data_IF_227721936665
#
_entry.id   IF_227721936665
#
_cell.length_a   1.000
_cell.length_b   1.000
_cell.length_c   1.000
_cell.angle_alpha   90.00
_cell.angle_beta   90.00
_cell.angle_gamma   90.00
#
_symmetry.space_group_name_H-M   'P 1'
#
loop_
_entity.id
_entity.type
_entity.pdbx_description
1 polymer ?
#
# COMPACT_ATOMS: atom_id res chain seq x y z
N UNK A 1 15.16 -28.74 -31.92
CA UNK A 1 16.10 -27.19 -32.81
C UNK A 1 15.17 -25.85 -32.56
N UNK A 2 13.90 -25.67 -32.82
CA UNK A 2 13.95 -24.38 -32.98
C UNK A 2 13.83 -23.83 -31.27
N UNK A 3 13.38 -24.25 -30.25
CA UNK A 3 13.10 -24.15 -28.79
C UNK A 3 14.76 -24.05 -28.33
N UNK A 4 15.42 -24.69 -28.55
CA UNK A 4 16.97 -24.31 -27.93
C UNK A 4 17.84 -23.64 -28.83
N UNK A 5 17.00 -22.71 -30.04
CA UNK A 5 17.86 -21.48 -30.98
C UNK A 5 17.31 -20.54 -29.82
N UNK A 6 15.54 -20.37 -29.61
CA UNK A 6 15.01 -19.70 -29.01
C UNK A 6 15.17 -19.18 -27.88
N UNK A 7 16.10 -19.90 -27.28
CA UNK A 7 16.70 -20.00 -25.84
C UNK A 7 17.61 -19.26 -26.02
N UNK A 8 18.52 -19.36 -26.77
CA UNK A 8 19.78 -18.13 -27.01
C UNK A 8 19.64 -17.04 -27.79
N UNK A 9 18.89 -16.77 -28.28
CA UNK A 9 18.57 -16.13 -28.95
C UNK A 9 17.45 -14.56 -28.47
N UNK A 10 18.05 -13.35 -28.50
CA UNK A 10 17.14 -12.48 -28.13
C UNK A 10 15.52 -12.00 -28.59
N UNK A 11 14.76 -11.45 -27.84
CA UNK A 11 13.49 -11.41 -28.42
C UNK A 11 13.28 -10.86 -29.48
N UNK A 12 13.91 -9.38 -29.92
CA UNK A 12 14.05 -9.31 -31.28
C UNK A 12 14.27 -9.70 -32.14
N UNK A 13 15.52 -10.71 -32.08
CA UNK A 13 15.74 -11.47 -33.14
C UNK A 13 14.76 -12.59 -33.10
N UNK A 14 13.85 -12.64 -33.31
CA UNK A 14 13.32 -13.97 -33.32
C UNK A 14 12.46 -13.63 -34.20
N UNK A 15 11.97 -12.76 -34.73
CA UNK A 15 11.30 -12.13 -36.56
C UNK A 15 12.43 -12.49 -37.07
N UNK A 16 13.48 -12.16 -36.85
CA UNK A 16 14.75 -12.61 -38.11
C UNK A 16 14.89 -13.70 -38.26
N UNK A 17 14.86 -14.59 -36.97
CA UNK A 17 14.52 -15.86 -37.65
C UNK A 17 14.26 -16.71 -37.90
N UNK A 18 12.71 -16.28 -37.77
CA UNK A 18 11.67 -16.99 -38.46
C UNK A 18 11.55 -16.65 -39.63
N UNK A 19 12.31 -15.31 -40.39
CA UNK A 19 12.57 -14.76 -41.27
C UNK A 19 13.34 -15.44 -42.74
N UNK A 20 14.52 -16.18 -41.73
CA UNK A 20 15.82 -16.69 -42.56
C UNK A 20 15.20 -17.99 -42.70
N UNK A 21 14.21 -18.62 -41.72
CA UNK A 21 13.67 -20.08 -41.84
C UNK A 21 12.91 -20.10 -43.42
N UNK A 22 11.97 -18.91 -43.05
CA UNK A 22 11.16 -18.72 -44.47
C UNK A 22 12.32 -18.77 -46.33
N UNK A 23 12.80 -18.25 -45.95
CA UNK A 23 14.01 -17.18 -46.84
C UNK A 23 14.91 -18.66 -47.24
N UNK A 24 15.31 -19.72 -46.18
CA UNK A 24 15.68 -20.47 -46.60
C UNK A 24 14.93 -21.75 -47.51
N UNK A 25 13.86 -21.57 -47.67
CA UNK A 25 12.27 -22.50 -47.99
C UNK A 25 12.42 -22.16 -49.52
N UNK A 26 12.93 -20.57 -49.30
CA UNK A 26 11.75 -19.97 -50.87
C UNK A 26 12.93 -19.53 -51.87
N UNK A 27 14.37 -19.87 -51.27
CA UNK A 27 15.40 -19.36 -52.28
C UNK A 27 16.49 -20.46 -52.67
N UNK A 28 15.90 -21.90 -52.35
CA UNK A 28 16.79 -23.12 -52.71
C UNK A 28 16.71 -23.91 -54.03
N UNK A 29 17.39 -23.48 -54.95
CA UNK A 29 17.12 -24.10 -56.36
C UNK A 29 16.70 -25.22 -56.59
N UNK A 30 15.71 -25.73 -57.29
CA UNK A 30 15.55 -27.10 -56.85
C UNK A 30 16.34 -28.06 -57.68
N UNK A 31 17.73 -27.77 -58.30
CA UNK A 31 18.64 -28.20 -58.81
C UNK A 31 19.35 -28.87 -57.37
N UNK A 32 19.69 -28.67 -56.51
CA UNK A 32 20.84 -28.97 -55.69
C UNK A 32 20.37 -29.15 -53.81
N UNK A 33 19.35 -29.87 -54.06
CA UNK A 33 18.82 -30.61 -52.85
C UNK A 33 19.90 -31.86 -52.23
N UNK A 34 20.79 -31.48 -51.67
CA UNK A 34 21.24 -32.19 -50.76
C UNK A 34 20.61 -33.18 -49.46
N UNK A 35 21.15 -33.78 -49.13
CA UNK A 35 19.91 -34.46 -48.24
C UNK A 35 19.81 -33.86 -47.19
N UNK A 36 20.62 -32.61 -46.39
CA UNK A 36 20.34 -31.79 -45.43
C UNK A 36 19.21 -30.79 -45.64
N UNK A 37 19.04 -30.67 -46.77
CA UNK A 37 18.05 -29.61 -46.83
C UNK A 37 17.07 -30.23 -47.22
N UNK A 38 16.40 -31.47 -47.55
CA UNK A 38 15.45 -32.34 -47.37
C UNK A 38 14.82 -32.32 -45.87
N UNK A 39 15.64 -32.76 -45.21
CA UNK A 39 15.65 -33.35 -43.67
C UNK A 39 15.31 -32.19 -42.79
N UNK A 40 16.06 -30.40 -43.21
CA UNK A 40 15.73 -29.02 -42.51
C UNK A 40 13.86 -28.35 -43.27
N UNK A 41 13.97 -28.42 -44.70
CA UNK A 41 13.01 -27.96 -45.44
C UNK A 41 11.38 -28.70 -45.74
N UNK A 42 11.62 -29.54 -44.43
CA UNK A 42 10.40 -30.14 -44.54
C UNK A 42 8.96 -29.72 -44.96
N UNK A 43 7.74 -30.86 -45.50
CA UNK A 43 6.79 -30.71 -45.98
C UNK A 43 5.74 -29.09 -45.36
N UNK A 44 5.18 -28.59 -45.98
CA UNK A 44 4.40 -27.17 -45.58
C UNK A 44 3.83 -27.49 -44.13
N UNK A 45 3.13 -28.17 -43.78
CA UNK A 45 2.91 -28.48 -42.13
C UNK A 45 3.83 -28.29 -41.34
N UNK A 46 5.42 -28.73 -41.08
CA UNK A 46 6.53 -28.36 -40.67
C UNK A 46 6.30 -26.62 -40.63
N UNK A 47 6.83 -26.50 -41.59
CA UNK A 47 6.80 -24.99 -41.40
C UNK A 47 6.08 -24.13 -40.63
N UNK A 48 4.41 -24.70 -41.23
CA UNK A 48 4.05 -23.91 -40.23
C UNK A 48 3.70 -23.61 -38.44
N UNK A 49 3.95 -25.23 -38.40
CA UNK A 49 4.18 -25.65 -37.33
C UNK A 49 5.48 -24.50 -36.50
N UNK A 50 6.46 -24.67 -36.90
CA UNK A 50 7.87 -23.83 -36.43
C UNK A 50 7.65 -22.62 -36.42
N UNK A 51 6.73 -21.93 -37.36
CA UNK A 51 6.13 -20.44 -37.15
C UNK A 51 5.18 -20.43 -36.11
N UNK A 52 4.36 -21.09 -35.95
CA UNK A 52 3.36 -21.62 -34.50
C UNK A 52 4.48 -21.23 -33.44
N UNK A 53 5.25 -22.18 -33.14
CA UNK A 53 6.01 -22.44 -31.82
C UNK A 53 7.27 -21.46 -31.70
N UNK A 54 7.47 -20.32 -32.82
CA UNK A 54 8.12 -19.28 -32.35
C UNK A 54 7.55 -18.03 -32.13
N UNK A 55 6.36 -17.97 -32.22
CA UNK A 55 5.10 -17.31 -32.24
C UNK A 55 4.76 -17.56 -30.50
N UNK A 56 4.59 -18.92 -30.03
CA UNK A 56 4.31 -18.76 -28.84
C UNK A 56 5.39 -18.72 -27.78
N UNK A 57 6.47 -19.10 -28.13
CA UNK A 57 7.37 -18.39 -27.33
C UNK A 57 7.74 -17.06 -27.49
N UNK A 58 7.66 -16.71 -28.52
CA UNK A 58 7.81 -14.67 -28.03
C UNK A 58 6.78 -14.26 -27.12
N UNK A 59 5.52 -14.46 -27.13
CA UNK A 59 4.08 -14.49 -26.44
C UNK A 59 4.34 -14.97 -24.92
N UNK A 60 4.98 -16.06 -24.54
CA UNK A 60 5.60 -16.61 -23.30
C UNK A 60 6.30 -15.78 -22.81
N UNK A 61 7.62 -15.35 -23.65
CA UNK A 61 8.35 -14.59 -23.14
C UNK A 61 7.69 -12.95 -22.59
N UNK A 62 7.12 -13.01 -23.46
CA UNK A 62 6.09 -11.03 -23.02
C UNK A 62 5.49 -11.58 -21.97
N UNK A 63 4.46 -12.20 -21.62
CA UNK A 63 4.04 -12.80 -20.54
C UNK A 63 4.81 -12.56 -18.95
N UNK A 64 5.74 -13.12 -18.99
CA UNK A 64 6.74 -12.95 -18.20
C UNK A 64 6.90 -11.87 -17.54
N UNK A 65 7.73 -10.85 -18.80
CA UNK A 65 8.00 -9.36 -18.37
C UNK A 65 7.26 -8.57 -18.48
N UNK A 66 5.68 -8.84 -18.58
CA UNK A 66 4.19 -7.81 -18.38
C UNK A 66 4.11 -8.14 -16.65
N UNK A 67 4.32 -9.44 -16.54
CA UNK A 67 3.80 -9.60 -14.90
C UNK A 67 5.10 -9.40 -14.22
N UNK A 68 6.34 -9.10 -14.36
CA UNK A 68 7.59 -7.91 -13.42
C UNK A 68 7.51 -7.02 -13.66
N UNK A 69 6.55 -6.16 -14.65
CA UNK A 69 6.23 -4.85 -14.37
C UNK A 69 4.67 -4.51 -13.67
N UNK A 70 4.34 -5.44 -13.56
CA UNK A 70 2.63 -5.38 -13.00
C UNK A 70 3.32 -5.71 -11.61
N UNK A 71 4.25 -6.47 -11.14
CA UNK A 71 4.42 -6.82 -9.31
C UNK A 71 5.55 -5.33 -9.58
N UNK A 72 6.40 -4.75 -9.77
CA UNK A 72 6.93 -3.54 -9.48
C UNK A 72 5.78 -2.29 -10.01
N UNK A 73 4.91 -2.22 -10.46
CA UNK A 73 4.15 -1.23 -10.05
C UNK A 73 3.21 -1.50 -9.03
N UNK A 74 2.63 -2.20 -8.87
CA UNK A 74 2.35 -2.62 -7.11
C UNK A 74 2.94 -2.59 -6.00
N UNK A 75 4.13 -2.60 -6.11
CA UNK A 75 5.38 -2.69 -4.88
C UNK A 75 5.20 -0.94 -4.98
N UNK A 76 5.38 -0.24 -6.05
CA UNK A 76 5.46 1.43 -5.77
C UNK A 76 4.11 1.95 -5.50
N UNK A 77 2.95 1.38 -5.64
CA UNK A 77 1.39 1.89 -5.41
C UNK A 77 1.38 1.56 -3.60
N UNK A 78 1.71 0.39 -2.77
CA UNK A 78 1.75 -0.04 -1.69
C UNK A 78 2.74 1.03 -1.37
N UNK A 79 4.21 1.25 -1.31
CA UNK A 79 5.25 2.39 -0.92
C UNK A 79 4.15 3.48 -0.58
N UNK A 80 3.95 3.98 -1.86
CA UNK A 80 2.93 5.36 -1.74
C UNK A 80 1.92 5.43 -0.17
N UNK A 81 0.53 4.22 -0.87
CA UNK A 81 -0.21 4.25 0.30
C UNK A 81 0.48 4.00 1.63
N UNK A 82 1.82 3.92 1.98
CA UNK A 82 2.00 3.55 3.75
C UNK A 82 2.17 4.51 4.46
N UNK A 83 2.61 5.98 3.92
CA UNK A 83 2.62 7.48 3.80
C UNK A 83 1.14 7.82 3.98
N UNK A 84 0.47 7.86 3.55
CA UNK A 84 -1.27 7.82 3.82
C UNK A 84 -1.41 7.32 4.51
N UNK A 85 -1.18 6.39 5.35
CA UNK A 85 -2.37 5.93 6.39
C UNK A 85 -1.57 6.47 7.88
N UNK A 86 -0.38 6.90 7.49
CA UNK A 86 0.60 7.28 8.94
C UNK A 86 0.15 8.69 8.94
N UNK A 87 -0.28 9.79 8.26
CA UNK A 87 -0.51 10.79 8.22
C UNK A 87 -2.30 11.12 8.44
N UNK A 88 -2.63 10.17 8.82
CA UNK A 88 -4.47 10.43 10.17
C UNK A 88 -3.80 9.78 11.47
N UNK A 89 -2.34 9.21 11.76
CA UNK A 89 -2.63 8.83 13.34
C UNK A 89 -2.16 10.12 13.66
N UNK A 90 -1.72 11.07 12.91
CA UNK A 90 -1.66 12.32 13.76
C UNK A 90 -2.45 12.88 14.85
N UNK A 91 -2.12 11.93 15.94
CA UNK A 91 -2.47 12.72 17.34
C UNK A 91 -3.18 14.29 17.31
N UNK A 92 -4.14 13.62 17.49
CA UNK A 92 -5.61 14.39 17.58
C UNK A 92 -5.93 15.14 19.12
N UNK A 93 -4.79 16.28 18.93
CA UNK A 93 -4.20 17.40 20.14
C UNK A 93 -5.54 18.17 20.74
N UNK A 94 -6.71 17.75 20.14
CA UNK A 94 -7.69 19.12 20.14
C UNK A 94 -9.28 17.56 20.42
N UNK A 95 -9.68 18.44 21.26
CA UNK A 95 -10.93 17.15 21.35
C UNK A 95 -11.87 17.98 20.59
N UNK A 96 -12.08 17.55 19.42
CA UNK A 96 -13.36 17.80 18.79
C UNK A 96 -14.75 18.05 18.62
N UNK A 97 -15.34 16.85 19.77
CA UNK A 97 -17.16 16.62 19.87
C UNK A 97 -17.48 17.89 20.22
N UNK A 98 -18.51 18.39 19.67
CA UNK A 98 -19.31 19.40 20.18
C UNK A 98 -20.02 19.18 22.10
N UNK A 99 -19.78 20.41 22.39
CA UNK A 99 -20.97 20.58 23.73
C UNK A 99 -22.35 20.04 23.23
N UNK A 100 -23.05 19.37 23.76
CA UNK A 100 -24.98 19.66 23.41
C UNK A 100 -25.41 20.04 24.61
N UNK A 101 -24.58 20.17 25.74
CA UNK A 101 -25.52 20.80 26.82
C UNK A 101 -24.85 22.28 27.17
N UNK A 102 -25.96 23.34 27.37
CA UNK A 102 -25.67 24.28 28.22
C UNK A 102 -24.32 24.70 28.74
N UNK A 103 -23.81 25.33 28.04
CA UNK A 103 -22.65 26.17 29.05
C UNK A 103 -22.68 27.91 28.83
N UNK A 104 -21.64 28.50 29.66
CA UNK A 104 -20.97 29.38 30.05
C UNK A 104 -20.00 29.60 29.75
N UNK A 105 -19.55 31.04 28.97
CA UNK A 105 -18.25 31.09 28.97
C UNK A 105 -17.76 32.27 29.75
N UNK A 106 -16.82 31.62 31.47
CA UNK A 106 -16.46 32.67 32.12
C UNK A 106 -15.24 33.48 31.43
N UNK A 107 -14.90 34.73 32.42
CA UNK A 107 -13.83 35.76 32.32
C UNK A 107 -13.21 35.30 33.56
N UNK A 108 -11.80 34.75 33.89
CA UNK A 108 -11.43 34.72 34.85
C UNK A 108 -9.91 34.66 34.47
N UNK A 109 -9.35 35.58 33.24
CA UNK A 109 -7.88 36.30 33.19
C UNK A 109 -7.48 37.10 34.57
N UNK A 110 -8.26 37.82 35.34
CA UNK A 110 -8.02 38.14 36.38
C UNK A 110 -7.02 37.25 37.66
N UNK A 111 -8.31 36.12 37.49
CA UNK A 111 -7.46 35.36 38.37
C UNK A 111 -6.29 34.20 37.96
N UNK A 112 -5.95 34.07 36.72
CA UNK A 112 -5.13 33.37 36.19
C UNK A 112 -3.71 34.77 36.21
N UNK A 113 -3.64 35.66 35.90
CA UNK A 113 -2.96 36.76 36.20
C UNK A 113 -1.86 36.67 34.78
N UNK A 114 -0.59 36.26 35.10
CA UNK A 114 0.49 35.88 34.27
C UNK A 114 0.32 34.45 33.66
N UNK A 115 -0.66 33.47 34.38
CA UNK A 115 -0.54 32.35 33.71
C UNK A 115 -1.28 32.00 32.69
N UNK A 116 -1.08 30.94 32.03
CA UNK A 116 -1.57 30.53 30.57
C UNK A 116 -2.36 28.55 30.83
N UNK A 117 -3.63 29.39 30.70
CA UNK A 117 -4.51 27.77 30.63
C UNK A 117 -5.95 28.01 30.75
N UNK A 118 -7.19 27.14 30.79
CA UNK A 118 -8.54 27.07 30.75
C UNK A 118 -8.69 26.57 32.17
N UNK A 119 -9.93 27.01 32.39
CA UNK A 119 -10.83 26.53 33.62
C UNK A 119 -12.29 25.24 33.00
N UNK A 120 -12.12 24.62 33.65
CA UNK A 120 -13.61 23.65 33.42
C UNK A 120 -14.77 23.55 34.03
N UNK A 121 -15.71 23.75 34.60
CA UNK A 121 -16.29 23.23 35.58
C UNK A 121 -17.99 23.03 35.06
N UNK A 122 -18.33 21.77 35.72
CA UNK A 122 -19.91 20.75 35.06
C UNK A 122 -20.89 21.34 36.72
N UNK A 123 -21.71 21.70 36.73
CA UNK A 123 -23.23 21.63 37.75
C UNK A 123 -23.59 20.35 37.06
N UNK A 124 -24.35 19.25 38.52
CA UNK A 124 -24.91 18.13 38.24
C UNK A 124 -26.44 19.14 38.18
N UNK A 125 -26.45 19.90 39.09
CA UNK A 125 -27.63 20.47 39.59
C UNK A 125 -28.12 20.86 38.66
N UNK A 126 -27.89 22.22 37.47
CA UNK A 126 -27.73 23.09 36.11
C UNK A 126 -27.91 21.97 35.09
N UNK A 127 -26.93 20.68 34.95
CA UNK A 127 -27.02 20.21 33.91
C UNK A 127 -25.93 21.31 32.69
N UNK A 128 -25.15 21.98 33.42
CA UNK A 128 -24.45 23.45 32.72
C UNK A 128 -23.07 23.10 32.68
N UNK A 129 -22.32 23.72 31.69
CA UNK A 129 -21.03 24.17 31.74
C UNK A 129 -20.70 25.00 31.80
N UNK A 130 -19.17 25.67 32.55
CA UNK A 130 -18.83 26.60 33.00
C UNK A 130 -17.21 26.85 32.78
N UNK A 131 -16.88 27.71 31.41
CA UNK A 131 -15.83 27.31 30.67
C UNK A 131 -15.11 28.95 30.46
N UNK A 132 -13.99 28.89 31.21
CA UNK A 132 -12.78 30.04 30.77
C UNK A 132 -11.89 29.56 29.90
N UNK A 133 -11.89 30.07 28.65
CA UNK A 133 -10.72 29.63 27.10
C UNK A 133 -11.14 28.58 27.00
N UNK A 134 -12.16 28.35 26.46
CA UNK A 134 -12.64 27.43 25.43
C UNK A 134 -11.88 26.61 25.01
N UNK A 135 -11.05 27.48 23.65
CA UNK A 135 -10.49 27.00 22.80
C UNK A 135 -9.23 26.53 23.63
N UNK A 136 -8.62 26.65 24.76
CA UNK A 136 -7.36 25.90 25.28
C UNK A 136 -7.82 24.71 26.02
N UNK A 137 -8.96 24.98 27.01
CA UNK A 137 -9.67 23.69 27.06
C UNK A 137 -9.91 22.22 26.43
N UNK A 138 -9.84 22.72 24.55
CA UNK A 138 -10.00 21.24 24.12
C UNK A 138 -8.58 20.90 23.92
N UNK A 139 -7.20 21.44 23.95
CA UNK A 139 -6.56 20.73 23.94
C UNK A 139 -5.83 19.78 24.91
N UNK A 140 -5.57 18.47 24.01
CA UNK A 140 -4.56 17.19 25.30
C UNK A 140 -3.74 17.68 25.35
N UNK A 141 -3.26 17.34 26.56
CA UNK A 141 -2.15 17.25 27.64
C UNK A 141 -1.88 15.96 27.94
N UNK A 142 -0.71 16.05 28.14
CA UNK A 142 0.02 14.61 29.63
C UNK A 142 -0.82 14.35 30.89
N UNK A 143 -1.82 13.64 31.04
CA UNK A 143 -2.94 14.02 32.00
C UNK A 143 -2.04 13.67 33.52
N UNK A 144 -0.36 12.88 33.19
CA UNK A 144 0.79 12.83 34.41
C UNK A 144 0.00 12.31 35.87
N UNK A 145 0.10 12.31 36.79
CA UNK A 145 -0.16 12.08 37.77
C UNK A 145 -2.14 12.21 38.18
N UNK A 146 -2.73 12.99 37.03
CA UNK A 146 -4.35 12.90 37.20
C UNK A 146 -4.58 11.44 36.69
N UNK A 147 -3.81 10.72 35.73
CA UNK A 147 -4.69 9.46 35.48
C UNK A 147 -4.13 8.29 36.82
N UNK A 148 -3.70 8.87 37.38
CA UNK A 148 -3.74 8.20 38.73
C UNK A 148 -4.77 7.40 39.47
N UNK A 149 -6.29 8.46 39.07
CA UNK A 149 -7.32 8.55 39.48
C UNK A 149 -8.09 7.42 38.56
N UNK A 150 -8.08 6.84 37.34
CA UNK A 150 -8.11 5.90 36.75
C UNK A 150 -7.50 4.60 37.28
N UNK A 151 -6.02 4.39 37.00
CA UNK A 151 -5.26 3.81 37.47
C UNK A 151 -6.05 3.10 39.04
N UNK A 152 -6.64 4.04 40.10
CA UNK A 152 -7.17 3.38 41.26
C UNK A 152 -8.11 2.76 40.79
N UNK A 153 -9.63 3.20 40.27
CA UNK A 153 -10.25 2.77 40.00
C UNK A 153 -10.25 1.57 39.16
N UNK A 154 -9.29 1.05 38.34
CA UNK A 154 -8.87 -0.20 37.57
C UNK A 154 -8.02 -1.23 38.64
N UNK A 155 -7.24 -0.98 39.49
CA UNK A 155 -6.89 -1.54 40.76
C UNK A 155 -7.95 -2.12 41.61
N UNK A 156 -9.22 -1.35 42.09
CA UNK A 156 -10.42 -1.49 43.00
C UNK A 156 -11.12 -2.96 41.73
N UNK A 157 -11.24 -2.53 40.61
CA UNK A 157 -11.87 -3.24 39.75
C UNK A 157 -11.14 -4.51 39.44
N UNK A 158 -9.84 -4.60 39.54
CA UNK A 158 -9.14 -5.78 39.16
C UNK A 158 -9.15 -6.70 40.47
N UNK A 159 -9.24 -6.18 41.79
CA UNK A 159 -9.21 -7.04 43.07
C UNK A 159 -7.31 -6.65 42.96
N UNK A 160 -7.21 -5.78 42.93
CA UNK A 160 -4.88 -5.41 43.07
C UNK A 160 -5.00 -4.62 44.18
N UNK A 161 -6.23 -3.90 44.29
CA UNK A 161 -6.24 -3.12 45.86
C UNK A 161 -7.60 -3.57 46.30
N UNK A 162 -7.95 -3.36 47.45
CA UNK A 162 -9.50 -3.91 48.21
C UNK A 162 -9.09 -3.23 49.52
N UNK A 163 -10.82 -3.41 49.82
CA UNK A 163 -11.07 -2.59 51.74
C UNK A 163 -9.62 -3.35 52.70
N UNK A 164 -9.72 -4.47 52.49
CA UNK A 164 -9.05 -5.44 53.65
C UNK A 164 -7.43 -5.28 53.25
N UNK A 165 -6.85 -4.70 52.15
CA UNK A 165 -5.56 -4.50 52.05
C UNK A 165 -5.50 -2.96 51.53
N UNK A 166 -5.95 -2.16 52.19
CA UNK A 166 -5.75 -0.62 52.27
C UNK A 166 -4.54 0.20 53.01
#
# INVERSE_FOLDING_TARGET
ADRFVLNNINKNEFKTYAESIMDSVLNVPFFNKNILSHSFNGKKSLLKRRLINIKEANLKKQSKLILIFICIFTFLLMVIQSQFLMGQSITDYNYKKPLHNDYQILDKSKIFGSNSGSFVMYSMKKDKYYIYNEKESRKRYSPNSTYKIYLAMFGLDRHIINDENS
#
